data_IF_129664439291
#
_entry.id   IF_129664439291
#
_cell.length_a   1.000
_cell.length_b   1.000
_cell.length_c   1.000
_cell.angle_alpha   90.00
_cell.angle_beta   90.00
_cell.angle_gamma   90.00
#
_symmetry.space_group_name_H-M   'P 1'
#
loop_
_entity.id
_entity.type
_entity.pdbx_description
1 polymer ?
#
# COMPACT_ATOMS: atom_id res chain seq x y z
N UNK A 1 23.43 8.34 4.27
CA UNK A 1 22.69 8.35 3.17
C UNK A 1 21.51 7.80 2.91
N UNK A 2 20.60 7.87 2.90
CA UNK A 2 19.32 7.47 2.81
C UNK A 2 19.09 6.74 1.38
N UNK A 3 18.74 4.95 2.02
CA UNK A 3 18.52 4.42 0.51
C UNK A 3 17.28 4.54 -0.62
N UNK A 4 17.22 5.51 -1.36
CA UNK A 4 16.26 5.24 -2.19
C UNK A 4 17.22 4.53 -3.54
N UNK A 5 16.01 3.41 -4.26
CA UNK A 5 16.49 2.84 -5.84
C UNK A 5 16.35 3.22 -6.84
N UNK A 6 17.12 3.81 -7.82
CA UNK A 6 16.86 3.60 -9.38
C UNK A 6 16.63 2.50 -10.01
N UNK A 7 15.27 2.37 -9.92
CA UNK A 7 14.71 1.66 -11.31
C UNK A 7 14.37 1.75 -12.07
N UNK A 8 14.53 1.19 -13.41
CA UNK A 8 14.17 1.40 -15.00
C UNK A 8 12.96 1.41 -15.12
N UNK A 9 12.15 2.11 -15.74
CA UNK A 9 10.90 1.76 -16.39
C UNK A 9 11.22 1.13 -17.87
N UNK A 10 10.68 -0.36 -17.84
CA UNK A 10 11.10 -1.34 -19.40
C UNK A 10 9.46 -0.89 -20.35
N UNK A 11 8.26 -0.58 -19.92
CA UNK A 11 7.39 -0.51 -20.63
C UNK A 11 6.29 0.48 -20.13
N UNK A 12 5.75 1.50 -20.46
CA UNK A 12 4.23 1.94 -20.42
C UNK A 12 3.36 1.91 -21.20
N UNK A 13 2.80 0.82 -20.33
CA UNK A 13 1.27 0.38 -21.26
C UNK A 13 0.09 1.46 -20.87
N UNK A 14 -0.93 1.85 -21.55
CA UNK A 14 -1.83 2.76 -21.64
C UNK A 14 -3.41 2.15 -21.35
N UNK A 15 -3.90 2.51 -20.11
CA UNK A 15 -4.44 1.62 -19.30
C UNK A 15 -6.46 2.70 -20.08
N UNK A 16 -6.15 3.63 -20.02
CA UNK A 16 -7.17 4.39 -20.27
C UNK A 16 -6.98 5.82 -20.66
N UNK A 17 -7.56 7.27 -21.56
CA UNK A 17 -7.62 8.28 -21.57
C UNK A 17 -6.43 8.77 -20.43
N UNK A 18 -7.00 8.71 -18.94
CA UNK A 18 -6.13 9.05 -17.56
C UNK A 18 -5.35 7.89 -16.95
N UNK A 19 -4.98 6.86 -17.35
CA UNK A 19 -4.20 5.96 -16.42
C UNK A 19 -3.46 4.94 -17.30
N UNK A 20 -1.70 5.06 -16.89
CA UNK A 20 -0.96 4.29 -17.23
C UNK A 20 -0.23 3.26 -16.25
N UNK A 21 0.58 1.95 -16.54
CA UNK A 21 0.95 1.14 -15.89
C UNK A 21 2.36 1.20 -16.22
N UNK A 22 3.02 1.19 -15.61
CA UNK A 22 4.69 1.11 -15.51
C UNK A 22 5.13 0.17 -14.87
N UNK A 23 5.79 -0.49 -16.41
CA UNK A 23 6.17 -1.61 -15.84
C UNK A 23 7.94 -1.82 -15.48
N UNK A 24 8.26 -2.00 -14.21
CA UNK A 24 9.47 -1.72 -13.70
C UNK A 24 10.58 -3.39 -13.93
N UNK A 25 11.38 -2.32 -14.39
CA UNK A 25 12.76 -3.40 -14.98
C UNK A 25 13.97 -2.74 -13.54
N UNK A 26 13.26 -3.62 -12.42
CA UNK A 26 14.14 -4.03 -11.42
C UNK A 26 14.77 -4.83 -11.59
N UNK A 27 16.50 -4.57 -10.90
CA UNK A 27 17.59 -5.25 -11.11
C UNK A 27 18.08 -5.98 -10.64
N UNK A 28 18.55 -7.65 -11.32
CA UNK A 28 18.60 -8.68 -10.31
C UNK A 28 19.33 -8.40 -8.74
N UNK A 29 20.04 -7.87 -8.94
CA UNK A 29 20.59 -7.40 -7.54
C UNK A 29 20.00 -6.88 -6.76
N UNK A 30 18.75 -6.28 -6.79
CA UNK A 30 16.93 -5.39 -6.34
C UNK A 30 16.29 -6.63 -5.69
N UNK A 31 16.43 -7.95 -6.63
CA UNK A 31 14.84 -8.34 -6.37
C UNK A 31 14.48 -9.28 -4.93
N UNK A 32 15.38 -9.25 -4.06
CA UNK A 32 15.14 -9.49 -3.21
C UNK A 32 14.79 -8.24 -2.25
N UNK A 33 15.06 -7.37 -2.27
CA UNK A 33 14.91 -5.77 -2.00
C UNK A 33 13.48 -5.33 -2.65
N UNK A 34 12.90 -5.54 -3.62
CA UNK A 34 11.81 -5.31 -4.59
C UNK A 34 11.19 -6.54 -4.48
N UNK A 35 11.38 -7.57 -3.48
CA UNK A 35 10.36 -8.92 -3.32
C UNK A 35 8.94 -7.93 -2.96
N UNK A 36 7.74 -8.71 -3.40
CA UNK A 36 6.43 -8.06 -2.55
C UNK A 36 4.96 -9.33 -2.09
N UNK A 37 4.24 -8.55 -1.53
CA UNK A 37 2.79 -9.09 -1.52
C UNK A 37 2.18 -8.67 -2.27
N UNK A 38 0.89 -8.96 -2.64
CA UNK A 38 0.16 -8.81 -3.49
C UNK A 38 -0.70 -7.78 -2.71
N UNK A 39 -0.83 -6.64 -2.65
CA UNK A 39 -1.41 -5.63 -2.54
C UNK A 39 -0.65 -4.51 -1.72
N UNK A 40 0.33 -4.71 -1.86
CA UNK A 40 1.93 -3.81 -1.63
C UNK A 40 1.93 -2.82 -2.35
N UNK A 41 2.59 -1.92 -1.92
CA UNK A 41 2.61 -0.43 -2.88
C UNK A 41 4.36 0.06 -2.73
N UNK A 42 4.77 0.93 -3.73
CA UNK A 42 6.34 1.42 -3.52
C UNK A 42 5.75 2.90 -3.92
N UNK A 43 6.84 3.40 -2.89
CA UNK A 43 6.64 5.14 -2.74
C UNK A 43 7.96 5.83 -4.13
N UNK A 44 6.96 6.32 -4.96
CA UNK A 44 8.34 7.42 -6.02
C UNK A 44 8.19 8.82 -5.47
N UNK A 45 9.34 9.22 -5.91
CA UNK A 45 9.89 10.24 -5.95
C UNK A 45 9.89 10.72 -7.23
N UNK A 46 9.48 12.25 -6.90
CA UNK A 46 9.02 12.77 -8.12
C UNK A 46 9.53 14.32 -8.11
N UNK A 47 10.16 14.88 -9.10
CA UNK A 47 11.23 15.76 -9.08
C UNK A 47 9.81 17.28 -8.69
N UNK A 48 10.44 18.50 -8.21
CA UNK A 48 9.41 19.52 -8.01
C UNK A 48 9.98 20.47 -8.25
N UNK A 49 9.56 21.51 -9.06
CA UNK A 49 10.68 22.92 -9.01
C UNK A 49 10.15 23.90 -7.77
N UNK A 50 9.24 23.60 -6.78
CA UNK A 50 9.34 24.52 -5.41
C UNK A 50 9.77 23.66 -4.03
N UNK A 51 9.87 22.34 -4.27
CA UNK A 51 10.21 21.61 -3.32
C UNK A 51 10.98 20.71 -3.16
N UNK A 52 12.16 20.82 -4.36
CA UNK A 52 13.13 19.98 -4.69
C UNK A 52 12.46 18.63 -5.44
N UNK A 53 11.73 17.91 -4.65
CA UNK A 53 10.69 16.75 -4.83
C UNK A 53 9.35 16.41 -4.27
N UNK A 54 8.72 15.46 -4.09
CA UNK A 54 7.39 15.07 -3.99
C UNK A 54 7.27 14.03 -3.80
N UNK A 55 6.94 12.56 -2.66
CA UNK A 55 6.62 11.79 -2.84
C UNK A 55 5.18 11.46 -2.75
N UNK A 56 5.01 9.96 -3.27
CA UNK A 56 3.84 9.60 -3.70
C UNK A 56 3.83 7.92 -3.63
N UNK A 57 2.95 7.44 -3.00
CA UNK A 57 2.72 5.84 -2.72
C UNK A 57 1.48 5.68 -4.50
N UNK A 58 2.39 4.29 -4.62
CA UNK A 58 1.44 4.17 -5.87
C UNK A 58 1.36 1.99 -5.68
N UNK A 59 0.44 1.49 -5.47
CA UNK A 59 0.12 -0.22 -5.68
C UNK A 59 1.06 -0.61 -6.57
N UNK A 60 1.47 -1.79 -6.07
CA UNK A 60 2.08 -3.01 -7.24
C UNK A 60 0.87 -3.40 -7.72
N UNK A 61 0.26 -3.30 -9.27
CA UNK A 61 -0.73 -3.66 -10.03
C UNK A 61 -0.61 -4.98 -10.32
N UNK A 62 0.62 -5.70 -10.70
CA UNK A 62 1.10 -6.96 -11.22
C UNK A 62 1.06 -8.01 -10.06
N UNK A 63 1.23 -9.57 -10.19
CA UNK A 63 1.05 -10.56 -9.71
C UNK A 63 2.59 -10.76 -9.00
N UNK A 64 2.73 -11.23 -7.98
CA UNK A 64 4.18 -11.68 -7.16
C UNK A 64 4.90 -13.23 -7.77
N UNK A 65 3.33 -14.09 -7.47
CA UNK A 65 3.25 -15.46 -7.68
C UNK A 65 3.53 -15.64 -9.46
N UNK A 66 3.42 -14.83 -10.64
CA UNK A 66 3.71 -14.99 -11.75
C UNK A 66 5.69 -14.80 -11.64
N UNK A 67 6.20 -14.89 -13.31
CA UNK A 67 7.04 -14.02 -13.42
C UNK A 67 7.03 -12.77 -14.38
N UNK A 68 6.14 -12.24 -13.87
CA UNK A 68 5.44 -11.11 -14.66
C UNK A 68 6.21 -9.75 -14.07
N UNK A 69 7.34 -8.80 -14.45
CA UNK A 69 7.46 -7.57 -13.80
C UNK A 69 6.77 -7.65 -12.92
N UNK A 70 7.36 -6.76 -11.64
CA UNK A 70 6.29 -5.71 -10.72
C UNK A 70 6.19 -3.93 -11.73
N UNK A 71 4.86 -3.94 -11.32
CA UNK A 71 4.23 -2.82 -12.23
C UNK A 71 3.18 -2.00 -11.51
N UNK A 72 3.59 -0.67 -11.38
CA UNK A 72 2.67 0.07 -10.65
C UNK A 72 1.82 0.83 -11.86
N UNK A 73 0.38 0.81 -11.28
CA UNK A 73 -0.48 1.71 -12.50
C UNK A 73 -1.06 3.32 -11.39
N UNK A 74 -1.04 4.13 -12.72
CA UNK A 74 -0.90 5.72 -12.09
C UNK A 74 -2.68 6.20 -13.14
N UNK A 75 -3.22 6.63 -11.88
CA UNK A 75 -4.53 7.63 -12.62
C UNK A 75 -4.37 8.96 -12.81
N UNK A 76 -4.38 9.41 -13.56
CA UNK A 76 -4.47 11.24 -13.19
C UNK A 76 -5.50 11.70 -12.35
N UNK A 77 -4.71 12.51 -11.53
CA UNK A 77 -5.46 13.46 -10.26
C UNK A 77 -5.82 14.82 -10.39
N UNK A 78 -7.60 15.90 -10.61
CA UNK A 78 -7.38 16.43 -10.93
C UNK A 78 -6.83 17.46 -10.34
N UNK A 79 -5.87 18.54 -10.65
CA UNK A 79 -5.29 19.16 -10.18
C UNK A 79 -3.93 18.56 -9.07
N UNK A 80 -3.79 17.55 -9.15
CA UNK A 80 -2.86 16.56 -8.70
C UNK A 80 -1.36 17.02 -9.40
N UNK A 81 -0.13 17.26 -8.46
CA UNK A 81 1.26 17.43 -9.23
C UNK A 81 1.18 15.84 -9.87
N UNK A 82 2.08 15.21 -8.68
CA UNK A 82 2.60 13.92 -9.12
C UNK A 82 1.98 13.20 -10.25
N UNK A 83 1.07 12.69 -9.84
CA UNK A 83 0.13 11.87 -11.10
C UNK A 83 0.56 12.56 -12.88
N UNK A 84 -0.22 14.00 -12.67
CA UNK A 84 -0.23 14.15 -13.65
C UNK A 84 1.67 14.44 -14.54
N UNK A 85 2.94 14.58 -13.01
CA UNK A 85 3.90 14.91 -13.54
C UNK A 85 4.57 13.56 -14.23
N UNK A 86 4.00 11.96 -13.70
CA UNK A 86 4.28 10.92 -14.02
C UNK A 86 3.81 10.48 -15.42
N UNK A 87 2.71 10.72 -16.15
CA UNK A 87 1.61 10.67 -17.12
C UNK A 87 2.32 11.26 -18.02
N UNK A 88 2.66 12.54 -17.56
CA UNK A 88 3.20 13.77 -18.98
C UNK A 88 4.92 13.45 -19.23
N UNK A 89 5.97 12.78 -18.45
CA UNK A 89 7.08 12.51 -18.85
C UNK A 89 7.53 11.41 -18.32
N UNK A 90 7.27 10.36 -18.16
CA UNK A 90 7.90 8.88 -17.88
C UNK A 90 7.96 8.07 -18.84
N UNK A 91 8.61 7.64 -19.60
CA UNK A 91 8.16 6.58 -20.66
C UNK A 91 9.41 5.91 -20.60
N UNK A 92 9.24 4.81 -21.49
CA UNK A 92 10.09 3.70 -21.47
C UNK A 92 11.58 4.36 -21.34
N UNK A 93 12.53 3.49 -20.39
CA UNK A 93 13.72 3.73 -20.63
C UNK A 93 13.98 4.63 -19.74
N UNK A 94 12.70 5.53 -19.10
CA UNK A 94 13.34 6.24 -17.84
C UNK A 94 13.70 5.94 -16.46
N UNK A 95 14.47 6.21 -15.80
CA UNK A 95 14.67 6.14 -14.42
C UNK A 95 14.05 6.63 -13.17
N UNK A 96 12.91 5.80 -12.22
CA UNK A 96 12.26 6.22 -11.15
C UNK A 96 13.07 5.73 -9.59
N UNK A 97 12.99 6.85 -8.97
CA UNK A 97 13.78 6.83 -7.56
C UNK A 97 12.56 6.13 -6.63
N UNK A 98 12.11 5.16 -6.06
CA UNK A 98 11.89 4.04 -5.47
C UNK A 98 12.40 3.94 -3.95
N UNK A 99 11.33 3.51 -2.91
CA UNK A 99 11.24 3.40 -2.09
C UNK A 99 11.20 1.64 -2.05
N UNK A 100 11.42 0.53 -1.27
CA UNK A 100 10.90 -0.62 -1.35
C UNK A 100 9.77 -0.76 -1.29
N UNK A 101 9.01 -1.76 -1.62
CA UNK A 101 7.74 -2.21 -1.16
C UNK A 101 7.39 -2.53 0.00
N UNK A 102 6.31 -1.90 0.45
CA UNK A 102 5.61 -1.65 1.59
C UNK A 102 4.10 -1.31 1.44
N UNK A 103 3.41 -1.46 3.11
CA UNK A 103 2.18 -1.40 2.99
C UNK A 103 1.56 -3.47 3.96
N UNK A 104 0.47 -2.98 4.51
CA UNK A 104 -0.06 -4.27 5.06
C UNK A 104 -1.16 -4.45 4.35
N UNK A 105 -2.07 -4.15 3.44
CA UNK A 105 -3.32 -4.76 2.87
C UNK A 105 -2.68 -5.75 1.44
N UNK A 106 -2.53 -7.13 2.38
CA UNK A 106 -2.26 -8.32 1.65
C UNK A 106 -2.81 -9.19 2.55
N UNK A 107 -3.51 -10.34 1.81
CA UNK A 107 -4.27 -11.52 2.43
C UNK A 107 -3.32 -12.04 3.32
N UNK A 108 -3.58 -12.99 4.19
CA UNK A 108 -2.74 -13.74 4.86
C UNK A 108 -2.67 -14.91 3.87
N UNK A 109 -3.64 -15.70 3.42
CA UNK A 109 -3.85 -16.70 2.48
C UNK A 109 -4.53 -16.19 1.21
N UNK A 110 -3.73 -16.71 0.15
CA UNK A 110 -4.34 -17.10 -1.13
C UNK A 110 -5.45 -17.99 -1.17
N UNK A 111 -5.47 -19.09 -0.62
CA UNK A 111 -6.62 -20.07 -0.94
C UNK A 111 -7.99 -19.93 -0.22
N UNK A 112 -7.95 -18.57 0.25
CA UNK A 112 -9.66 -17.79 0.91
C UNK A 112 -10.58 -17.60 -0.24
N UNK A 113 -11.57 -17.47 -0.18
CA UNK A 113 -12.82 -16.83 -0.90
C UNK A 113 -12.31 -15.40 -1.15
N UNK A 114 -12.47 -14.72 -1.67
CA UNK A 114 -12.17 -13.13 -1.63
C UNK A 114 -13.71 -12.52 -2.46
N UNK A 115 -13.88 -11.57 -1.56
CA UNK A 115 -14.86 -10.34 -2.18
C UNK A 115 -14.37 -9.21 -2.00
N UNK A 116 -13.99 -8.76 -3.31
CA UNK A 116 -13.09 -7.40 -3.98
C UNK A 116 -14.55 -6.31 -4.37
N UNK A 117 -13.29 -5.16 -3.39
CA UNK A 117 -14.00 -3.93 -3.81
C UNK A 117 -13.18 -2.88 -4.22
N UNK A 118 -13.38 -2.25 -5.53
CA UNK A 118 -12.89 -1.56 -6.23
C UNK A 118 -13.54 -0.21 -6.34
N UNK A 119 -12.81 1.21 -6.40
CA UNK A 119 -13.51 1.98 -6.92
C UNK A 119 -12.69 2.85 -7.91
N UNK A 120 -12.33 3.31 -9.49
CA UNK A 120 -11.70 4.23 -10.02
C UNK A 120 -9.74 3.27 -9.75
N UNK A 121 -9.13 4.35 -9.46
CA UNK A 121 -7.56 3.69 -9.38
C UNK A 121 -7.24 2.58 -7.75
N UNK A 122 -8.14 2.66 -7.11
CA UNK A 122 -8.73 1.23 -6.20
C UNK A 122 -8.23 0.20 -6.59
N UNK A 123 -8.62 -0.12 -8.09
CA UNK A 123 -8.31 -1.45 -7.78
C UNK A 123 -6.72 -1.73 -8.58
N UNK A 124 -6.12 -0.73 -8.51
CA UNK A 124 -4.46 -1.35 -8.30
C UNK A 124 -3.86 -2.48 -6.99
N UNK A 125 -4.38 -1.85 -6.23
CA UNK A 125 -4.03 -3.19 -5.33
C UNK A 125 -4.42 -4.29 -5.27
N UNK A 126 -5.81 -4.20 -5.38
CA UNK A 126 -7.26 -5.10 -5.61
C UNK A 126 -7.08 -6.23 -7.09
N UNK A 127 -6.23 -5.01 -8.20
CA UNK A 127 -5.51 -6.73 -9.41
C UNK A 127 -4.75 -7.44 -8.54
N UNK A 128 -3.73 -6.85 -8.36
CA UNK A 128 -2.33 -7.26 -7.69
C UNK A 128 -3.00 -8.73 -6.69
N UNK A 129 -3.93 -8.32 -5.73
CA UNK A 129 -4.83 -9.60 -4.64
C UNK A 129 -5.07 -10.75 -5.55
N UNK A 130 -5.96 -10.13 -6.84
CA UNK A 130 -6.78 -11.47 -7.63
C UNK A 130 -6.10 -11.52 -8.64
N UNK A 131 -5.26 -11.15 -9.49
CA UNK A 131 -4.51 -12.38 -9.82
C UNK A 131 -3.21 -13.61 -9.59
N UNK A 132 -2.75 -12.87 -8.19
CA UNK A 132 -2.09 -13.98 -6.90
C UNK A 132 -2.96 -14.79 -6.84
N UNK A 133 -4.30 -14.86 -6.08
CA UNK A 133 -5.45 -15.49 -5.71
C UNK A 133 -5.77 -16.93 -6.70
N UNK A 134 -5.38 -15.95 -8.37
CA UNK A 134 -6.19 -16.60 -9.02
C UNK A 134 -4.78 -17.69 -9.44
N UNK A 135 -3.44 -17.32 -9.40
CA UNK A 135 -2.45 -17.79 -9.69
C UNK A 135 -2.20 -19.09 -8.34
N UNK A 136 -2.19 -18.71 -7.57
CA UNK A 136 -1.52 -19.52 -6.35
C UNK A 136 -2.69 -19.56 -5.36
N UNK A 137 -4.04 -20.10 -5.53
CA UNK A 137 -4.66 -19.92 -4.70
C UNK A 137 -6.08 -20.87 -5.13
N UNK A 138 -7.09 -21.34 -4.77
CA UNK A 138 -7.96 -22.23 -5.19
C UNK A 138 -9.45 -21.58 -5.03
N UNK A 139 -9.76 -20.62 -3.89
CA UNK A 139 -10.80 -20.36 -3.54
C UNK A 139 -12.22 -19.17 -4.67
N UNK A 140 -12.76 -18.89 -4.48
CA UNK A 140 -13.69 -18.02 -5.80
C UNK A 140 -13.83 -16.28 -5.27
N UNK A 141 -13.23 -15.91 -6.51
CA UNK A 141 -13.11 -14.51 -6.31
C UNK A 141 -14.24 -13.24 -6.75
N UNK A 142 -14.62 -12.51 -6.22
CA UNK A 142 -16.28 -11.84 -6.61
C UNK A 142 -14.94 -10.24 -6.62
N UNK A 143 -14.97 -9.82 -7.84
CA UNK A 143 -14.79 -8.34 -7.79
C UNK A 143 -15.84 -7.63 -8.14
N UNK A 144 -16.37 -5.93 -7.43
CA UNK A 144 -17.22 -5.39 -7.87
C UNK A 144 -16.32 -3.95 -7.93
N UNK A 145 -16.48 -3.72 -9.10
CA UNK A 145 -15.70 -2.52 -9.98
C UNK A 145 -16.42 -1.41 -10.08
N UNK A 146 -16.33 -0.32 -9.05
CA UNK A 146 -17.15 1.11 -9.71
C UNK A 146 -16.40 1.97 -10.47
N UNK A 147 -17.26 2.37 -11.88
CA UNK A 147 -16.11 3.55 -12.55
C UNK A 147 -17.19 4.16 -12.51
N UNK A 148 -16.79 5.45 -13.69
CA UNK A 148 -17.78 6.33 -13.68
C UNK A 148 -18.02 5.88 -14.99
N UNK A 149 -17.90 5.46 -16.00
CA UNK A 149 -18.32 5.33 -17.24
C UNK A 149 -16.95 3.90 -17.51
N UNK A 150 -17.51 3.32 -19.08
CA UNK A 150 -16.54 2.08 -19.28
C UNK A 150 -15.48 2.48 -19.73
N UNK A 151 -15.26 3.86 -20.27
CA UNK A 151 -14.05 4.34 -20.97
C UNK A 151 -13.27 4.61 -19.51
N UNK A 152 -13.69 4.34 -18.49
CA UNK A 152 -12.60 4.76 -16.91
C UNK A 152 -12.04 3.51 -16.52
N UNK A 153 -12.72 2.25 -17.05
CA UNK A 153 -12.34 0.95 -16.35
C UNK A 153 -10.86 0.47 -16.85
N UNK A 154 -10.09 1.00 -15.58
CA UNK A 154 -8.28 0.78 -15.79
C UNK A 154 -8.59 -0.98 -15.77
N UNK A 155 -7.67 -1.67 -16.47
CA UNK A 155 -7.84 -3.24 -16.74
C UNK A 155 -9.18 -4.45 -17.34
N UNK A 156 -9.56 -3.07 -17.97
CA UNK A 156 -11.20 -3.61 -18.60
C UNK A 156 -10.54 -4.93 -19.48
N UNK A 157 -9.71 -5.39 -20.51
CA UNK A 157 -9.66 -6.03 -21.42
C UNK A 157 -9.01 -7.37 -20.26
N UNK A 158 -8.08 -6.87 -19.37
CA UNK A 158 -7.36 -7.93 -18.68
C UNK A 158 -8.29 -8.72 -17.70
N UNK A 159 -9.29 -8.56 -17.06
CA UNK A 159 -10.46 -8.40 -16.22
C UNK A 159 -11.00 -9.18 -17.04
N UNK A 160 -11.40 -8.95 -18.05
CA UNK A 160 -12.37 -9.92 -19.17
C UNK A 160 -11.83 -11.13 -19.41
N UNK A 161 -10.17 -11.23 -19.56
CA UNK A 161 -9.39 -12.13 -20.40
C UNK A 161 -9.70 -13.28 -18.79
N UNK A 162 -9.14 -12.83 -17.61
CA UNK A 162 -8.69 -13.80 -16.45
C UNK A 162 -10.31 -13.99 -16.01
N UNK A 163 -11.27 -13.51 -16.30
CA UNK A 163 -12.85 -13.92 -15.59
C UNK A 163 -12.72 -15.29 -16.83
N UNK A 164 -12.94 -15.19 -17.79
CA UNK A 164 -12.80 -16.24 -19.17
C UNK A 164 -11.94 -17.39 -18.48
N UNK A 165 -10.75 -17.33 -18.34
CA UNK A 165 -9.64 -17.85 -18.15
C UNK A 165 -9.84 -18.60 -16.92
N UNK A 166 -10.65 -18.28 -15.75
CA UNK A 166 -10.47 -18.71 -14.34
C UNK A 166 -11.42 -20.05 -14.18
N UNK A 167 -12.23 -20.39 -14.87
CA UNK A 167 -13.04 -21.21 -15.18
C UNK A 167 -13.81 -21.44 -14.02
N UNK A 168 -14.62 -20.00 -13.71
CA UNK A 168 -15.98 -19.32 -13.34
C UNK A 168 -15.53 -19.71 -12.00
N UNK A 169 -14.15 -19.52 -11.18
CA UNK A 169 -13.73 -19.00 -10.11
C UNK A 169 -13.76 -17.58 -9.89
N UNK A 170 -13.81 -16.78 -10.84
CA UNK A 170 -13.37 -14.98 -10.91
C UNK A 170 -15.22 -14.77 -11.61
N UNK A 171 -15.58 -13.94 -10.79
CA UNK A 171 -17.28 -13.21 -11.42
C UNK A 171 -16.77 -11.90 -10.99
N UNK A 172 -16.71 -10.86 -12.37
CA UNK A 172 -16.21 -9.05 -12.35
C UNK A 172 -18.02 -9.04 -12.49
N UNK A 173 -18.09 -7.96 -11.14
CA UNK A 173 -19.05 -6.82 -11.42
C UNK A 173 -18.89 -5.46 -11.92
N UNK A 174 -19.14 -4.94 -12.60
CA UNK A 174 -19.03 -3.74 -13.30
C UNK A 174 -20.04 -2.51 -12.81
N UNK A 175 -19.84 -1.77 -11.87
CA UNK A 175 -20.86 -1.14 -11.15
C UNK A 175 -20.57 0.48 -12.28
N UNK A 176 -21.37 1.27 -12.87
CA UNK A 176 -21.27 2.53 -13.84
C UNK A 176 -21.85 2.94 -13.51
N UNK A 177 -21.23 4.59 -13.00
CA UNK A 177 -21.78 5.38 -12.36
C UNK A 177 -23.21 6.32 -13.33
N UNK A 178 -22.66 6.06 -14.27
CA UNK A 178 -23.04 6.54 -16.25
C UNK A 178 -24.00 5.91 -16.21
N UNK A 179 -24.78 4.78 -15.87
CA UNK A 179 -26.09 3.88 -15.99
C UNK A 179 -26.56 3.94 -14.65
N UNK A 180 -25.80 3.81 -13.53
CA UNK A 180 -26.68 2.91 -12.30
C UNK A 180 -26.50 4.04 -11.22
N UNK A 181 -26.04 5.20 -11.23
CA UNK A 181 -25.37 6.23 -10.21
C UNK A 181 -24.52 5.94 -9.67
N UNK A 182 -23.94 6.88 -8.55
CA UNK A 182 -23.41 5.92 -7.15
C UNK A 182 -23.63 5.15 -6.30
N UNK A 183 -22.78 4.13 -6.40
CA UNK A 183 -23.10 3.26 -5.37
C UNK A 183 -23.56 3.01 -4.09
N UNK A 184 -24.98 2.92 -3.81
CA UNK A 184 -25.36 3.19 -2.62
C UNK A 184 -25.37 1.94 -1.37
N UNK A 185 -25.12 2.08 -0.29
CA UNK A 185 -24.96 1.00 0.69
C UNK A 185 -25.57 0.09 0.37
N UNK A 186 -26.96 0.45 0.28
CA UNK A 186 -28.46 -0.64 0.29
C UNK A 186 -28.21 -1.96 -1.55
N UNK A 187 -27.43 -1.17 -2.22
CA UNK A 187 -26.87 -2.00 -3.53
C UNK A 187 -26.03 -2.57 -3.58
N UNK A 188 -24.68 -2.15 -2.44
CA UNK A 188 -23.56 -2.78 -2.13
C UNK A 188 -24.24 -3.98 -1.64
N UNK A 189 -25.05 -3.84 -0.41
CA UNK A 189 -25.54 -4.80 0.67
C UNK A 189 -26.13 -5.84 -0.13
N UNK A 190 -26.87 -5.96 -1.12
CA UNK A 190 -27.47 -6.68 -2.17
C UNK A 190 -26.59 -7.61 -2.77
N UNK A 191 -25.48 -7.19 -3.44
CA UNK A 191 -24.81 -7.43 -4.39
C UNK A 191 -23.78 -8.47 -3.21
N UNK A 192 -23.49 -8.15 -1.74
CA UNK A 192 -22.74 -8.83 -1.03
C UNK A 192 -23.03 -10.06 -0.87
N UNK A 193 -23.96 -9.84 -0.18
CA UNK A 193 -25.03 -10.99 0.95
C UNK A 193 -24.82 -12.02 0.25
N UNK A 194 -24.80 -12.61 -0.88
CA UNK A 194 -24.20 -14.34 -0.80
C UNK A 194 -22.77 -14.66 -0.51
N UNK A 195 -21.68 -13.52 -0.20
CA UNK A 195 -20.56 -13.62 0.12
C UNK A 195 -20.05 -13.18 1.32
N UNK A 196 -20.77 -13.45 2.00
CA UNK A 196 -20.75 -12.84 3.71
C UNK A 196 -19.47 -13.89 4.40
N UNK A 197 -19.43 -15.06 4.03
CA UNK A 197 -17.80 -15.52 4.19
C UNK A 197 -16.79 -15.61 3.52
N UNK A 198 -16.71 -14.67 2.92
CA UNK A 198 -15.13 -14.51 1.90
C UNK A 198 -14.82 -13.44 2.80
N UNK A 199 -13.17 -13.06 2.59
CA UNK A 199 -12.86 -12.12 3.06
C UNK A 199 -12.27 -10.44 1.84
N UNK A 200 -12.80 -10.06 2.51
CA UNK A 200 -13.31 -8.81 2.00
C UNK A 200 -11.90 -7.25 1.89
N UNK A 201 -11.72 -7.19 0.81
CA UNK A 201 -10.77 -6.11 0.29
C UNK A 201 -11.09 -4.86 -0.33
N UNK A 202 -11.02 -3.59 0.23
CA UNK A 202 -11.45 -3.02 -0.32
C UNK A 202 -10.62 -1.78 -0.20
N UNK A 203 -10.47 -0.93 -1.56
CA UNK A 203 -10.17 0.14 -2.02
C UNK A 203 -10.60 1.48 -3.03
N UNK A 204 -10.66 2.28 -2.65
CA UNK A 204 -11.37 3.44 -3.54
C UNK A 204 -11.35 4.78 -2.74
N UNK A 205 -12.38 5.79 -3.41
CA UNK A 205 -12.32 7.24 -2.35
C UNK A 205 -13.47 6.84 -1.76
N UNK A 206 -13.47 7.81 -0.47
CA UNK A 206 -13.66 7.65 1.00
C UNK A 206 -15.29 7.54 1.01
N UNK A 207 -16.41 8.21 0.55
CA UNK A 207 -17.50 7.47 -0.11
C UNK A 207 -18.14 6.26 -0.35
N UNK A 208 -17.14 6.20 -1.02
CA UNK A 208 -17.39 4.93 -1.58
C UNK A 208 -16.95 3.64 -0.41
N UNK A 209 -15.75 3.84 0.34
CA UNK A 209 -15.12 3.36 1.18
C UNK A 209 -16.24 2.95 2.24
N UNK A 210 -16.95 4.22 2.67
CA UNK A 210 -17.47 4.17 4.02
C UNK A 210 -19.07 3.19 3.45
N UNK A 211 -19.31 3.71 2.09
CA UNK A 211 -20.70 2.63 1.50
C UNK A 211 -20.47 1.52 1.65
N UNK A 212 -19.22 0.93 1.21
CA UNK A 212 -19.00 -0.68 1.48
C UNK A 212 -19.06 -1.06 2.75
N UNK A 213 -18.11 -0.34 3.39
CA UNK A 213 -18.57 -0.78 5.31
C UNK A 213 -19.49 -0.78 5.73
N UNK A 214 -20.53 0.10 5.66
CA UNK A 214 -22.07 0.23 6.45
C UNK A 214 -22.66 -0.89 5.30
N UNK A 215 -22.34 -1.33 4.31
CA UNK A 215 -23.14 -2.55 3.75
C UNK A 215 -22.77 -3.90 4.21
N UNK A 216 -21.53 -4.32 4.36
CA UNK A 216 -20.89 -5.64 5.08
C UNK A 216 -21.00 -5.53 6.89
N UNK A 217 -21.09 -4.12 7.33
CA UNK A 217 -21.45 -4.29 8.55
C UNK A 217 -22.60 -4.69 8.88
N UNK A 218 -23.70 -4.10 7.83
CA UNK A 218 -25.64 -4.35 8.20
C UNK A 218 -25.49 -6.19 7.87
N UNK A 219 -24.67 -6.82 7.24
CA UNK A 219 -24.25 -8.31 7.06
C UNK A 219 -24.13 -8.96 8.09
N UNK A 220 -23.46 -8.42 8.95
CA UNK A 220 -22.73 -8.75 9.74
C UNK A 220 -21.33 -9.28 9.91
N UNK A 221 -20.37 -8.75 8.75
CA UNK A 221 -19.34 -9.26 8.31
C UNK A 221 -18.11 -9.05 9.59
N UNK A 222 -17.39 -10.08 9.95
CA UNK A 222 -16.48 -9.44 11.15
C UNK A 222 -15.59 -8.57 10.63
N UNK A 223 -15.13 -7.73 11.47
CA UNK A 223 -13.92 -6.51 11.05
C UNK A 223 -12.73 -7.37 10.84
N UNK A 224 -12.46 -8.24 11.30
CA UNK A 224 -11.32 -9.25 11.42
C UNK A 224 -11.12 -9.52 9.66
N UNK A 225 -12.15 -9.85 9.06
CA UNK A 225 -12.19 -9.93 7.66
C UNK A 225 -12.19 -8.92 6.57
N UNK A 226 -12.23 -7.48 6.98
CA UNK A 226 -12.99 -6.50 6.16
C UNK A 226 -11.43 -5.59 6.23
N UNK A 227 -11.04 -6.02 4.94
CA UNK A 227 -9.40 -4.94 4.60
C UNK A 227 -9.86 -4.03 4.13
N UNK A 228 -9.30 -2.71 4.60
CA UNK A 228 -9.64 -1.07 3.66
C UNK A 228 -8.44 -0.79 3.53
N UNK A 229 -8.44 0.00 2.20
CA UNK A 229 -6.74 0.48 1.69
C UNK A 229 -7.38 1.56 1.18
N UNK A 230 -6.47 3.37 1.96
CA UNK A 230 -6.72 4.57 2.00
C UNK A 230 -5.90 5.14 0.98
N UNK A 231 -5.59 5.70 0.13
CA UNK A 231 -4.64 6.31 -0.90
C UNK A 231 -4.74 7.87 -0.70
N UNK A 232 -3.95 7.97 0.63
CA UNK A 232 -3.36 9.30 1.27
C UNK A 232 -2.49 10.05 0.62
N UNK A 233 -2.38 11.34 0.44
CA UNK A 233 -1.55 11.67 -0.17
C UNK A 233 -0.14 11.68 0.97
N UNK A 234 0.65 11.54 1.10
CA UNK A 234 1.58 12.12 2.13
C UNK A 234 1.91 13.30 1.95
N UNK A 235 1.97 14.07 3.60
CA UNK A 235 1.78 15.37 3.91
C UNK A 235 3.92 15.49 3.99
N UNK A 236 4.23 14.80 4.20
CA UNK A 236 5.84 14.95 4.14
C UNK A 236 6.37 13.86 2.84
N UNK A 237 7.83 14.04 2.91
CA UNK A 237 8.27 14.09 1.86
C UNK A 237 9.51 12.72 2.55
N UNK A 238 9.11 11.41 2.55
CA UNK A 238 10.06 10.40 3.09
C UNK A 238 12.11 10.46 2.19
N UNK A 239 11.68 11.16 1.42
CA UNK A 239 13.09 11.71 0.99
C UNK A 239 14.16 12.31 1.75
N UNK A 240 13.23 13.25 2.21
CA UNK A 240 13.91 14.48 3.20
C UNK A 240 13.57 14.03 4.80
N UNK A 241 14.84 14.77 5.77
CA UNK A 241 14.55 14.48 6.61
C UNK A 241 14.18 15.29 6.94
N UNK A 242 13.52 15.04 8.75
CA UNK A 242 12.13 15.93 9.33
C UNK A 242 12.80 16.00 10.84
N UNK A 243 13.02 16.43 11.64
CA UNK A 243 13.56 16.39 12.85
C UNK A 243 12.07 16.11 13.36
N UNK A 244 12.50 15.84 14.44
CA UNK A 244 11.21 15.30 15.37
C UNK A 244 11.33 16.49 16.66
N UNK A 245 9.96 16.79 17.09
CA UNK A 245 9.99 17.59 18.12
C UNK A 245 9.41 16.23 19.45
N UNK A 246 9.90 17.13 20.64
CA UNK A 246 10.03 15.56 21.97
C UNK A 246 10.93 14.34 21.78
N UNK A 247 10.79 14.09 23.14
CA UNK A 247 11.83 12.55 23.42
C UNK A 247 12.96 13.11 24.37
N UNK A 248 13.53 12.64 24.92
CA UNK A 248 14.75 12.72 25.62
C UNK A 248 16.10 12.06 25.02
N UNK A 249 17.16 12.19 25.48
CA UNK A 249 18.66 11.39 24.97
C UNK A 249 18.26 10.03 26.01
N UNK A 250 18.33 8.75 24.73
CA UNK A 250 18.27 7.69 25.54
C UNK A 250 19.60 6.70 24.85
N UNK A 251 19.79 5.49 25.15
CA UNK A 251 20.17 4.25 24.61
C UNK A 251 18.97 3.24 23.92
N UNK A 252 19.17 3.08 22.05
CA UNK A 252 18.26 2.37 21.52
C UNK A 252 18.90 0.88 21.50
N UNK A 253 18.69 -0.23 21.70
CA UNK A 253 18.86 -1.66 21.25
C UNK A 253 17.50 -2.23 20.49
N UNK A 254 18.69 -2.29 19.55
CA UNK A 254 17.74 -3.29 18.15
C UNK A 254 17.99 -4.27 18.18
N UNK A 255 17.27 -5.19 18.11
CA UNK A 255 17.49 -6.62 17.48
C UNK A 255 16.81 -6.57 15.83
N UNK A 256 17.96 -7.01 14.68
CA UNK A 256 17.51 -6.95 13.61
C UNK A 256 17.99 -7.89 13.17
N UNK A 257 17.63 -8.86 12.31
CA UNK A 257 17.81 -10.05 11.58
C UNK A 257 19.24 -10.90 12.08
N UNK A 258 19.02 -11.28 13.25
CA UNK A 258 19.44 -11.84 14.45
C UNK A 258 20.45 -11.37 15.41
N UNK A 259 21.01 -9.73 14.65
CA UNK A 259 21.82 -9.39 15.20
C UNK A 259 21.08 -8.57 16.14
N UNK A 260 22.15 -7.81 17.32
CA UNK A 260 21.72 -6.87 18.43
C UNK A 260 22.66 -5.57 18.26
N UNK A 261 22.19 -4.22 18.25
CA UNK A 261 23.11 -3.19 17.70
C UNK A 261 22.72 -2.16 19.20
N UNK A 262 23.41 -1.71 19.25
CA UNK A 262 22.93 -0.44 20.81
C UNK A 262 23.43 1.21 19.91
N UNK A 263 22.57 1.32 20.35
CA UNK A 263 22.92 3.08 19.09
C UNK A 263 22.56 4.07 20.31
N UNK A 264 23.02 5.47 20.25
CA UNK A 264 22.71 6.24 20.76
C UNK A 264 21.41 7.09 19.63
N UNK A 265 20.47 7.34 21.06
CA UNK A 265 19.34 8.20 20.73
C UNK A 265 19.13 9.56 21.32
N UNK A 266 19.64 10.85 20.41
CA UNK A 266 19.65 12.15 20.36
C UNK A 266 18.22 12.15 20.77
N UNK A 267 17.39 13.29 21.62
CA UNK A 267 16.44 13.99 21.87
C UNK A 267 16.26 14.54 20.91
N UNK A 268 14.85 14.96 19.93
CA UNK A 268 14.37 14.87 19.29
C UNK A 268 14.48 14.52 17.67
N UNK A 269 15.38 13.35 18.01
CA UNK A 269 15.08 12.61 16.34
C UNK A 269 14.17 11.16 17.04
N UNK A 270 13.64 11.27 15.54
CA UNK A 270 12.78 9.43 15.23
C UNK A 270 13.87 8.54 15.66
N UNK A 271 12.93 7.43 16.00
CA UNK A 271 13.37 6.71 16.08
C UNK A 271 14.40 5.63 14.92
N UNK A 272 13.47 5.86 13.72
CA UNK A 272 13.45 5.39 12.48
C UNK A 272 14.73 6.03 12.11
N UNK A 273 14.92 7.56 12.03
CA UNK A 273 16.22 7.98 11.66
C UNK A 273 17.27 7.23 12.33
N UNK A 274 17.34 7.39 13.68
CA UNK A 274 18.44 6.82 14.19
C UNK A 274 19.36 5.28 13.76
N UNK A 275 18.42 4.76 13.14
CA UNK A 275 18.21 3.24 12.51
C UNK A 275 19.18 3.56 11.51
N UNK A 276 18.48 4.51 10.28
CA UNK A 276 18.81 4.39 8.89
C UNK A 276 20.33 5.25 9.13
N UNK A 277 20.34 6.30 10.11
CA UNK A 277 21.69 7.00 9.81
C UNK A 277 22.64 5.87 10.23
N UNK A 278 22.64 4.73 11.09
CA UNK A 278 23.47 3.76 11.83
C UNK A 278 23.90 2.66 10.47
N UNK A 279 23.12 3.02 9.52
CA UNK A 279 23.23 1.91 8.22
C UNK A 279 22.41 0.69 8.65
N UNK A 280 21.56 0.93 9.25
CA UNK A 280 20.99 -0.82 9.80
C UNK A 280 19.61 -0.62 8.23
N UNK A 281 19.31 -1.75 8.29
CA UNK A 281 18.48 -2.27 7.18
C UNK A 281 16.53 -1.77 7.76
N UNK A 282 16.30 -1.17 8.13
CA UNK A 282 14.91 -1.25 9.23
C UNK A 282 13.95 -0.79 8.22
N UNK A 283 12.99 -1.36 7.85
CA UNK A 283 11.79 -1.33 6.81
C UNK A 283 11.08 -0.17 6.93
N UNK A 284 11.05 0.80 5.68
CA UNK A 284 10.30 1.76 6.32
C UNK A 284 9.68 2.87 4.57
N UNK A 285 8.64 3.14 4.71
CA UNK A 285 7.80 3.50 3.42
C UNK A 285 7.32 5.11 4.11
N UNK A 286 6.21 5.36 3.97
CA UNK A 286 5.51 6.69 4.78
C UNK A 286 6.13 8.04 5.31
N UNK A 287 6.65 7.19 6.43
CA UNK A 287 7.22 8.25 7.51
C UNK A 287 6.53 8.63 8.48
N UNK A 288 4.80 8.78 8.34
CA UNK A 288 3.81 9.14 8.93
C UNK A 288 2.64 8.53 9.62
N UNK A 289 3.23 7.63 10.16
CA UNK A 289 2.38 6.66 10.80
C UNK A 289 1.40 5.82 10.30
N UNK A 290 1.24 6.16 8.68
CA UNK A 290 -0.04 5.59 7.95
C UNK A 290 0.18 4.78 7.08
N UNK A 291 1.43 3.69 7.16
CA UNK A 291 1.28 2.73 6.67
C UNK A 291 1.84 1.17 7.14
N UNK A 292 2.53 0.99 8.34
CA UNK A 292 2.68 0.16 8.79
C UNK A 292 4.00 -0.32 8.43
N UNK A 293 4.87 -0.12 7.51
CA UNK A 293 6.01 -0.52 6.80
C UNK A 293 7.33 -0.44 8.33
N UNK A 294 7.18 0.94 8.85
CA UNK A 294 8.25 0.36 10.13
C UNK A 294 7.59 -0.13 11.60
N UNK A 295 6.64 -0.91 11.38
CA UNK A 295 6.33 -1.26 12.99
C UNK A 295 7.29 -2.38 13.19
N UNK A 296 7.34 -2.18 14.60
CA UNK A 296 8.55 -3.01 14.97
C UNK A 296 7.84 -3.33 16.31
N UNK A 297 8.40 -4.40 17.55
CA UNK A 297 8.01 -4.63 18.47
C UNK A 297 8.76 -3.96 19.47
N UNK A 298 8.34 -3.36 20.70
CA UNK A 298 8.98 -2.98 21.34
C UNK A 298 8.86 -3.45 22.86
N UNK A 299 10.35 -4.19 23.23
CA UNK A 299 10.30 -5.28 24.12
C UNK A 299 11.10 -4.18 25.32
N UNK A 300 11.27 -3.06 25.75
CA UNK A 300 11.70 -2.79 27.01
C UNK A 300 11.61 -1.80 26.49
N UNK A 301 11.61 -0.28 28.03
CA UNK A 301 11.42 0.90 27.84
C UNK A 301 10.29 1.68 27.47
N UNK A 302 9.74 2.74 27.26
CA UNK A 302 8.51 3.42 26.86
C UNK A 302 9.07 4.81 25.48
N UNK A 303 8.27 4.57 24.26
CA UNK A 303 7.87 5.40 23.81
C UNK A 303 6.59 6.31 23.22
N UNK A 304 7.09 7.43 22.29
CA UNK A 304 5.86 7.96 22.53
C UNK A 304 5.40 7.95 20.69
N UNK A 305 4.23 7.39 20.54
CA UNK A 305 4.23 7.45 19.13
C UNK A 305 3.44 9.22 18.55
N UNK A 306 4.08 10.02 17.85
CA UNK A 306 3.77 11.09 17.55
C UNK A 306 2.22 11.25 16.80
N UNK A 307 2.31 9.88 15.94
CA UNK A 307 1.13 9.82 14.77
C UNK A 307 0.71 8.70 14.41
N UNK A 308 -0.25 7.86 14.68
CA UNK A 308 -0.48 6.84 14.43
C UNK A 308 -2.27 6.19 13.94
N UNK A 309 -1.71 6.22 12.77
CA UNK A 309 -3.10 5.71 11.91
C UNK A 309 -3.32 4.40 11.15
N UNK A 310 -2.73 3.40 12.15
CA UNK A 310 -2.66 2.32 10.99
C UNK A 310 -2.74 1.34 12.24
N UNK A 311 -1.91 1.14 13.54
CA UNK A 311 -1.92 0.07 14.65
C UNK A 311 -3.10 0.61 15.25
N UNK A 312 -3.76 -0.75 15.28
CA UNK A 312 -5.17 -0.97 16.25
C UNK A 312 -4.62 -0.95 17.90
N UNK A 313 -5.48 -0.68 18.85
CA UNK A 313 -5.42 -0.70 20.11
C UNK A 313 -4.77 -2.20 20.47
N UNK A 314 -5.11 -3.11 19.91
CA UNK A 314 -4.19 -4.57 19.90
C UNK A 314 -3.55 -4.81 19.82
N UNK A 315 -2.55 -4.07 18.32
CA UNK A 315 -0.80 -4.00 18.09
C UNK A 315 -0.46 -3.31 18.92
N UNK A 316 -1.00 -2.31 19.96
CA UNK A 316 -0.34 -1.51 20.50
C UNK A 316 -0.02 -1.96 21.93
N UNK A 317 -1.78 -2.93 22.16
CA UNK A 317 -1.61 -3.81 23.43
C UNK A 317 -0.46 -4.64 23.56
N UNK A 318 0.06 -5.81 22.23
CA UNK A 318 0.83 -6.53 21.87
C UNK A 318 2.20 -5.70 21.83
N UNK A 319 2.35 -4.70 22.15
CA UNK A 319 3.85 -3.84 22.39
C UNK A 319 3.95 -3.46 20.49
N UNK A 320 3.30 -3.09 19.85
CA UNK A 320 4.12 -2.67 18.49
C UNK A 320 3.73 -1.45 17.90
N UNK A 321 5.18 -0.94 17.82
CA UNK A 321 5.37 0.87 17.52
C UNK A 321 5.53 1.04 16.10
N UNK A 322 5.46 2.47 15.80
CA UNK A 322 5.91 2.27 14.77
C UNK A 322 6.94 3.58 14.72
N UNK A 323 8.54 2.64 14.44
CA UNK A 323 9.71 3.53 14.55
C UNK A 323 10.06 4.58 13.78
N UNK A 324 9.24 4.97 12.60
CA UNK A 324 8.97 6.64 12.23
C UNK A 324 8.42 7.32 12.74
N UNK A 325 7.30 6.91 14.05
CA UNK A 325 6.91 7.89 14.69
C UNK A 325 7.07 7.66 16.11
N UNK A 326 7.93 6.94 16.71
CA UNK A 326 8.52 6.84 18.02
C UNK A 326 9.44 7.96 18.27
N UNK A 327 9.65 8.41 19.22
CA UNK A 327 10.74 9.37 20.02
C UNK A 327 10.54 9.11 21.51
N UNK A 328 11.94 8.82 22.25
CA UNK A 328 12.19 8.21 23.43
C UNK A 328 11.50 8.90 24.83
N UNK A 329 10.94 7.88 25.50
CA UNK A 329 10.12 8.17 27.28
C UNK A 329 11.41 8.05 28.36
N UNK A 330 12.23 6.85 27.94
CA UNK A 330 13.01 6.34 29.35
C UNK A 330 14.56 6.10 28.36
N UNK A 331 15.78 6.16 28.99
CA UNK A 331 16.92 6.63 29.13
C UNK A 331 17.62 5.19 27.93
N UNK A 332 16.69 4.05 28.04
CA UNK A 332 17.03 2.72 27.54
C UNK A 332 15.61 2.81 27.03
N UNK A 333 15.97 1.93 25.30
CA UNK A 333 14.76 1.34 25.01
C UNK A 333 15.20 0.41 23.85
N UNK A 334 14.29 -0.56 23.97
CA UNK A 334 15.09 -2.34 23.19
C UNK A 334 13.45 -2.24 22.24
N UNK A 335 14.46 -2.89 21.11
CA UNK A 335 12.81 -3.34 20.34
C UNK A 335 13.57 -4.22 19.19
N UNK A 336 12.33 -5.30 18.82
CA UNK A 336 13.00 -6.07 17.98
C UNK A 336 11.95 -6.11 16.62
N UNK A 337 12.58 -6.34 15.66
CA UNK A 337 12.03 -6.63 14.20
C UNK A 337 11.91 -7.96 13.34
#
# INVERSE_FOLDING_TARGET
MREYYQVPVAEVVRETGDACSLVLDVPPWLAATFAYRPGQFVTVRVPSGRTGSVARCYSLSSCPQTADRPAITVKRTAGGYASNWILDHVTAGAVLDLLPPAGTFSPQSLDGDFLLFAAGSGITPVMSILKSALAAGRGRIVLVYANRDEHSVIFGPELGRLAADAGGRLVVVHWLDSLLGMPTAAAITALARPYTSHDAFICGPDPYLAAVRDALGRLGVPGQRVHVERFVSLAENPFVETPAAGGMTATLCVSLDGATTLLPWPAGTRMLDVLIDAGLDAPYSCRQGICGACACQLTGGEVEMVHNEVLESADIADGYILACQAVSLTPEVRIAY
#
